data_IF_032737826762
#
_entry.id   IF_032737826762
#
_cell.length_a   1.000
_cell.length_b   1.000
_cell.length_c   1.000
_cell.angle_alpha   90.00
_cell.angle_beta   90.00
_cell.angle_gamma   90.00
#
_symmetry.space_group_name_H-M   'P 1'
#
loop_
_entity.id
_entity.type
_entity.pdbx_description
1 polymer ?
#
# COMPACT_ATOMS: atom_id res chain seq x y z
N UNK A 1 -12.45 6.62 -11.25
CA UNK A 1 -11.45 6.24 -10.26
C UNK A 1 -12.11 5.42 -8.84
N UNK A 2 -11.55 4.48 -8.47
CA UNK A 2 -11.93 3.36 -7.71
C UNK A 2 -10.96 3.55 -5.90
N UNK A 3 -11.40 4.17 -5.00
CA UNK A 3 -10.42 3.59 -3.69
C UNK A 3 -11.06 2.19 -3.32
N UNK A 4 -9.44 1.77 -2.28
CA UNK A 4 -9.98 0.54 -1.21
C UNK A 4 -10.74 1.38 0.27
N UNK A 5 -11.44 0.74 1.05
CA UNK A 5 -12.18 1.17 2.12
C UNK A 5 -12.02 0.05 2.98
N UNK A 6 -10.85 -0.58 3.64
CA UNK A 6 -10.44 -1.74 4.16
C UNK A 6 -9.46 -1.63 5.86
N UNK A 7 -8.66 -0.68 5.82
CA UNK A 7 -8.33 -0.67 6.87
C UNK A 7 -9.21 0.48 7.38
N UNK A 8 -9.60 0.01 9.20
CA UNK A 8 -9.89 0.82 10.11
C UNK A 8 -8.42 1.55 11.19
N UNK A 9 -9.00 2.82 12.34
CA UNK A 9 -7.71 2.73 12.96
C UNK A 9 -7.62 1.70 14.47
N UNK A 10 -8.21 0.77 14.45
CA UNK A 10 -7.83 -0.53 15.02
C UNK A 10 -7.68 -1.53 14.35
N UNK A 11 -7.69 -1.49 12.93
CA UNK A 11 -8.08 -2.98 12.23
C UNK A 11 -7.20 -2.46 10.94
N UNK A 12 -5.49 -3.12 10.71
CA UNK A 12 -5.05 -2.61 9.87
C UNK A 12 -4.51 -4.22 9.55
N UNK A 13 -3.09 -4.70 10.06
CA UNK A 13 -2.95 -6.31 9.30
C UNK A 13 -4.16 -7.03 9.97
N UNK A 14 -4.01 -6.63 10.78
CA UNK A 14 -5.52 -7.84 11.43
C UNK A 14 -6.58 -7.36 10.83
N UNK A 15 -6.86 -7.38 9.66
CA UNK A 15 -8.07 -6.76 8.58
C UNK A 15 -9.59 -7.40 9.55
N UNK A 16 -9.55 -8.66 9.21
CA UNK A 16 -10.61 -9.49 9.98
C UNK A 16 -11.10 -8.65 11.44
N UNK A 17 -10.86 -8.25 12.06
CA UNK A 17 -10.99 -7.46 13.18
C UNK A 17 -11.60 -6.06 13.13
N UNK A 18 -12.16 -5.79 11.54
CA UNK A 18 -12.74 -4.48 11.23
C UNK A 18 -13.96 -4.34 12.00
N UNK A 19 -14.58 -3.35 12.27
CA UNK A 19 -15.69 -2.71 13.65
C UNK A 19 -16.65 -1.88 12.51
N UNK A 20 -16.85 -1.82 11.46
CA UNK A 20 -17.51 -1.11 10.53
C UNK A 20 -18.69 -1.77 10.13
N UNK A 21 -19.72 -1.37 10.19
CA UNK A 21 -21.23 -2.17 10.53
C UNK A 21 -22.09 -2.02 9.27
N UNK A 22 -22.77 -2.77 8.79
CA UNK A 22 -23.75 -3.01 7.49
C UNK A 22 -24.65 -4.13 8.39
N UNK A 23 -25.77 -3.19 8.13
CA UNK A 23 -26.86 -3.51 8.86
C UNK A 23 -28.17 -3.74 7.74
N UNK A 24 -28.90 -4.95 7.42
CA UNK A 24 -30.06 -4.75 6.59
C UNK A 24 -31.48 -3.88 7.07
N UNK A 25 -31.54 -3.26 6.13
CA UNK A 25 -32.75 -2.17 6.47
C UNK A 25 -33.84 -2.64 5.49
N UNK A 26 -33.56 -4.01 5.11
CA UNK A 26 -35.06 -4.44 4.29
C UNK A 26 -34.61 -4.04 2.70
N UNK A 27 -34.61 -2.83 2.16
CA UNK A 27 -34.03 -2.42 0.86
C UNK A 27 -33.10 -2.70 0.66
N UNK A 28 -31.95 -2.85 1.73
CA UNK A 28 -30.62 -2.63 1.14
C UNK A 28 -29.65 -2.54 2.75
N UNK A 29 -28.76 -1.77 3.04
CA UNK A 29 -28.18 -1.39 3.95
C UNK A 29 -27.27 -0.19 4.72
N UNK A 30 -28.25 -0.35 5.98
CA UNK A 30 -27.45 0.84 6.46
C UNK A 30 -25.79 0.61 7.08
N UNK A 31 -24.78 1.35 6.56
CA UNK A 31 -23.81 1.58 7.16
C UNK A 31 -23.31 2.69 8.07
N UNK A 32 -22.66 2.07 9.24
CA UNK A 32 -22.12 2.96 9.77
C UNK A 32 -20.32 2.75 10.23
N UNK A 33 -19.29 3.43 10.58
CA UNK A 33 -17.83 3.03 11.00
C UNK A 33 -17.15 4.27 10.02
N UNK A 34 -15.62 3.93 10.24
CA UNK A 34 -15.24 4.75 10.00
C UNK A 34 -13.45 3.56 9.31
N UNK A 35 -13.12 3.86 7.88
CA UNK A 35 -12.03 3.74 7.43
C UNK A 35 -10.53 4.63 7.70
N UNK A 36 -9.40 4.46 7.37
CA UNK A 36 -8.21 4.87 7.49
C UNK A 36 -7.15 4.45 6.19
N UNK A 37 -6.33 5.15 5.98
CA UNK A 37 -5.74 4.54 4.91
C UNK A 37 -6.05 4.86 3.89
N UNK A 38 -7.15 5.33 2.99
CA UNK A 38 -8.17 5.61 1.77
C UNK A 38 -6.83 6.18 0.99
N UNK A 39 -6.03 5.29 0.20
CA UNK A 39 -5.81 6.29 -1.03
C UNK A 39 -6.59 6.76 -1.86
N UNK A 40 -6.31 8.21 -2.15
CA UNK A 40 -7.10 9.00 -3.22
C UNK A 40 -9.05 9.30 -2.81
N UNK A 41 -8.94 8.63 -1.96
CA UNK A 41 -10.85 8.31 -1.55
C UNK A 41 -11.20 10.13 -1.72
N UNK A 42 -10.85 11.27 -1.61
CA UNK A 42 -11.25 12.64 -1.88
C UNK A 42 -11.52 12.76 -3.40
N UNK A 43 -11.04 11.95 -4.60
CA UNK A 43 -11.25 11.83 -5.76
C UNK A 43 -11.88 10.65 -6.67
N UNK A 44 -12.13 9.51 -5.55
CA UNK A 44 -12.71 8.16 -5.50
C UNK A 44 -14.13 7.92 -6.32
N UNK A 45 -14.76 8.26 -7.13
CA UNK A 45 -16.40 7.81 -7.33
C UNK A 45 -17.04 6.40 -6.89
N UNK A 46 -15.99 5.43 -6.55
CA UNK A 46 -16.38 4.04 -6.31
C UNK A 46 -15.62 3.57 -5.14
N UNK A 47 -16.17 2.52 -4.29
CA UNK A 47 -15.23 2.30 -3.18
C UNK A 47 -15.79 1.00 -3.05
N UNK A 48 -14.54 0.19 -2.96
CA UNK A 48 -14.46 -1.11 -2.35
C UNK A 48 -14.52 -1.30 -0.95
N UNK A 49 -15.45 -1.50 -0.24
CA UNK A 49 -16.31 -1.24 1.24
C UNK A 49 -16.31 -2.96 1.86
N UNK A 50 -15.25 -3.19 2.65
CA UNK A 50 -15.31 -4.34 3.92
C UNK A 50 -15.88 -4.05 5.18
N UNK A 51 -16.88 -4.65 5.04
CA UNK A 51 -18.11 -4.24 6.76
C UNK A 51 -18.00 -5.65 7.29
N UNK A 52 -18.81 -5.58 8.28
CA UNK A 52 -19.10 -6.49 9.68
C UNK A 52 -20.33 -6.53 9.30
N UNK A 53 -21.15 -7.29 8.84
CA UNK A 53 -22.99 -7.85 8.74
C UNK A 53 -22.97 -9.25 9.67
N UNK A 54 -22.15 -9.73 10.15
CA UNK A 54 -22.88 -10.33 11.04
C UNK A 54 -21.43 -10.63 12.27
N UNK A 55 -22.08 -9.64 13.39
CA UNK A 55 -20.88 -9.78 14.93
C UNK A 55 -20.52 -10.84 15.79
N UNK A 56 -21.64 -12.00 15.26
CA UNK A 56 -22.21 -13.06 15.83
C UNK A 56 -21.11 -14.67 15.34
N UNK A 57 -20.91 -14.04 13.93
CA UNK A 57 -20.02 -15.14 13.61
C UNK A 57 -19.00 -15.02 13.60
N UNK A 58 -18.17 -16.38 13.19
CA UNK A 58 -16.38 -16.67 13.87
C UNK A 58 -16.19 -15.35 12.50
N UNK A 59 -14.92 -14.85 12.94
CA UNK A 59 -14.60 -13.57 12.61
C UNK A 59 -13.94 -13.21 11.14
N UNK A 60 -13.67 -14.14 10.27
CA UNK A 60 -13.62 -14.24 8.64
C UNK A 60 -15.05 -14.25 8.58
N UNK A 61 -16.23 -14.92 8.35
CA UNK A 61 -17.23 -15.08 8.11
C UNK A 61 -18.50 -14.21 8.30
N UNK A 62 -17.98 -13.13 9.51
CA UNK A 62 -18.90 -12.20 9.45
C UNK A 62 -19.38 -11.01 8.75
N UNK A 63 -18.37 -11.06 7.69
CA UNK A 63 -17.70 -9.83 6.71
C UNK A 63 -18.17 -9.92 5.29
N UNK A 64 -18.98 -8.79 4.79
CA UNK A 64 -19.61 -8.62 4.03
C UNK A 64 -18.46 -7.54 2.68
N UNK A 65 -18.68 -7.93 1.62
CA UNK A 65 -18.27 -7.26 0.69
C UNK A 65 -18.74 -5.96 -0.13
N UNK A 66 -18.66 -4.61 -0.33
CA UNK A 66 -20.15 -3.92 -1.08
C UNK A 66 -19.03 -2.85 -2.15
N UNK A 67 -19.75 -2.56 -2.85
CA UNK A 67 -19.66 -1.60 -3.71
C UNK A 67 -19.95 -0.32 -3.34
N UNK A 68 -19.41 1.09 -2.81
CA UNK A 68 -20.13 1.96 -2.44
C UNK A 68 -19.92 3.29 -3.19
N UNK A 69 -21.04 4.10 -3.57
CA UNK A 69 -20.90 5.40 -4.06
C UNK A 69 -20.36 6.29 -3.28
N UNK A 70 -19.25 6.65 -3.15
CA UNK A 70 -18.59 7.57 -2.29
C UNK A 70 -18.95 9.16 -2.35
N UNK A 71 -20.18 9.66 -2.93
CA UNK A 71 -20.83 10.36 -3.21
C UNK A 71 -22.09 10.15 -2.42
N UNK A 72 -22.43 9.09 -2.10
CA UNK A 72 -23.31 8.96 -1.05
C UNK A 72 -23.84 9.40 0.02
N UNK A 73 -25.40 9.98 0.24
CA UNK A 73 -25.40 10.56 1.60
C UNK A 73 -25.00 9.64 2.63
N UNK A 74 -24.22 10.64 4.06
CA UNK A 74 -23.53 9.75 5.43
C UNK A 74 -21.84 9.73 4.69
N UNK A 75 -21.64 9.73 3.83
CA UNK A 75 -19.88 9.59 3.44
C UNK A 75 -19.48 11.06 3.73
N UNK A 76 -18.55 10.70 4.50
CA UNK A 76 -17.91 11.74 4.35
C UNK A 76 -16.17 11.52 4.55
N UNK A 77 -15.23 12.60 3.57
CA UNK A 77 -13.73 12.42 3.18
C UNK A 77 -13.52 13.17 3.77
N UNK A 78 -12.25 12.72 4.79
CA UNK A 78 -11.15 13.82 5.76
C UNK A 78 -10.11 13.12 5.11
N UNK A 79 -9.07 14.48 4.45
CA UNK A 79 -7.26 13.93 3.90
C UNK A 79 -6.91 13.91 5.05
N UNK A 80 -5.62 12.79 5.04
CA UNK A 80 -4.84 12.84 5.85
C UNK A 80 -3.79 13.49 5.46
N UNK A 81 -3.33 14.65 6.79
CA UNK A 81 -1.96 15.02 6.11
C UNK A 81 -0.91 14.22 6.69
N UNK A 82 0.01 13.80 5.98
CA UNK A 82 0.95 12.67 6.07
C UNK A 82 2.59 13.69 6.41
N UNK A 83 3.80 13.02 6.71
CA UNK A 83 4.94 13.67 6.96
C UNK A 83 5.88 14.15 5.92
N UNK A 84 5.11 14.13 4.69
CA UNK A 84 5.71 14.57 3.56
C UNK A 84 4.92 15.44 2.91
N UNK A 85 3.95 16.16 3.78
CA UNK A 85 3.16 17.61 3.88
C UNK A 85 1.99 17.02 2.37
N UNK A 86 2.02 15.82 2.09
CA UNK A 86 1.29 15.39 1.07
C UNK A 86 -0.03 14.91 1.75
N UNK A 87 -1.59 14.67 0.82
CA UNK A 87 -2.81 14.01 1.91
C UNK A 87 -3.37 13.48 0.71
N UNK A 88 -2.91 12.58 0.17
CA UNK A 88 -3.22 11.51 -0.33
C UNK A 88 -4.39 10.13 0.02
N UNK A 89 -3.54 10.44 1.19
CA UNK A 89 -4.63 9.36 2.13
C UNK A 89 -5.63 10.20 2.99
N UNK A 90 -6.65 9.33 3.13
CA UNK A 90 -7.83 9.61 3.59
C UNK A 90 -8.61 8.94 4.80
N UNK A 91 -8.92 9.70 5.66
CA UNK A 91 -10.35 9.35 6.57
C UNK A 91 -11.87 8.98 5.73
N UNK A 92 -12.31 8.04 6.01
CA UNK A 92 -13.75 7.82 5.23
C UNK A 92 -14.94 7.70 6.31
N UNK A 93 -15.74 8.63 6.58
CA UNK A 93 -16.68 8.28 7.87
C UNK A 93 -18.14 7.78 7.12
N UNK A 94 -18.72 6.81 7.49
CA UNK A 94 -19.78 6.46 7.21
C UNK A 94 -21.13 6.81 8.32
N UNK A 95 -21.85 7.42 7.95
CA UNK A 95 -22.67 7.64 9.38
C UNK A 95 -24.49 7.45 8.21
N UNK A 96 -24.61 6.10 9.04
CA UNK A 96 -26.11 6.30 8.21
C UNK A 96 -26.58 5.62 7.01
N UNK A 97 -24.86 5.85 6.19
CA UNK A 97 -24.63 5.73 4.65
C UNK A 97 -25.65 4.45 3.88
N UNK A 98 -26.44 4.35 3.15
CA UNK A 98 -27.60 3.40 2.65
C UNK A 98 -26.65 3.03 1.16
N UNK A 99 -26.72 1.48 1.20
CA UNK A 99 -25.94 0.82 -0.07
C UNK A 99 -27.32 -0.07 -0.27
N UNK A 100 -27.43 -0.32 -1.33
CA UNK A 100 -28.59 -0.95 -2.03
C UNK A 100 -27.57 -2.93 -1.86
N UNK A 101 -28.91 -3.58 -2.41
CA UNK A 101 -28.60 -4.77 -1.98
C UNK A 101 -27.78 -5.64 -3.30
N UNK A 102 -27.97 -5.21 -4.28
CA UNK A 102 -27.25 -5.30 -5.65
C UNK A 102 -25.62 -4.96 -5.74
N UNK A 103 -25.23 -4.01 -5.28
CA UNK A 103 -23.91 -3.57 -4.70
C UNK A 103 -23.15 -4.79 -3.34
N UNK A 104 -23.71 -5.74 -3.07
CA UNK A 104 -23.22 -6.72 -2.42
C UNK A 104 -21.98 -7.41 -3.83
N UNK A 105 -20.75 -7.58 -3.34
CA UNK A 105 -19.57 -8.17 -4.23
C UNK A 105 -19.36 -9.81 -3.67
N UNK A 106 -19.38 -10.60 -4.54
CA UNK A 106 -19.32 -11.80 -3.86
C UNK A 106 -20.71 -12.24 -3.34
N UNK A 107 -20.96 -13.09 -1.98
CA UNK A 107 -22.25 -13.12 -1.39
C UNK A 107 -22.13 -12.35 0.22
N UNK A 108 -23.52 -12.89 0.86
CA UNK A 108 -23.35 -12.32 2.08
C UNK A 108 -22.79 -13.22 3.10
N UNK A 109 -21.62 -12.76 4.34
CA UNK A 109 -20.86 -12.93 4.68
C UNK A 109 -19.29 -14.19 3.80
N UNK A 110 -18.88 -13.42 2.86
CA UNK A 110 -18.05 -14.08 1.81
C UNK A 110 -16.74 -12.84 1.43
N UNK A 111 -17.31 -11.57 2.29
CA UNK A 111 -16.30 -10.32 2.16
C UNK A 111 -15.11 -10.65 2.78
N UNK A 112 -14.42 -11.59 3.28
CA UNK A 112 -13.36 -12.12 3.52
C UNK A 112 -12.40 -12.71 2.48
N UNK A 113 -13.13 -13.60 1.37
CA UNK A 113 -12.62 -14.35 0.25
C UNK A 113 -12.39 -12.96 -0.83
N UNK A 114 -13.45 -12.08 -0.88
CA UNK A 114 -13.33 -11.15 -1.88
C UNK A 114 -12.02 -10.00 -1.50
N UNK A 115 -11.71 -9.42 -0.07
CA UNK A 115 -10.84 -8.98 0.48
C UNK A 115 -9.96 -9.61 0.44
N UNK A 116 -8.89 -10.83 0.05
CA UNK A 116 -8.23 -11.46 0.19
C UNK A 116 -7.65 -11.71 -1.65
N UNK A 117 -8.79 -11.48 -2.45
CA UNK A 117 -8.17 -11.71 -3.70
C UNK A 117 -8.11 -10.42 -4.55
N UNK A 118 -8.94 -9.17 -3.90
CA UNK A 118 -8.02 -7.72 -4.19
C UNK A 118 -6.64 -8.02 -3.50
N UNK A 119 -6.45 -7.67 -2.06
CA UNK A 119 -5.05 -7.97 -1.73
C UNK A 119 -4.00 -8.38 -2.58
N UNK A 120 -4.47 -9.88 -2.92
CA UNK A 120 -3.42 -10.64 -3.72
C UNK A 120 -3.04 -10.14 -5.17
N UNK A 121 -3.79 -9.52 -5.81
CA UNK A 121 -3.98 -8.43 -6.74
C UNK A 121 -3.38 -7.22 -6.72
N UNK A 122 -3.55 -6.62 -5.56
CA UNK A 122 -3.08 -5.29 -5.31
C UNK A 122 -0.96 -5.68 -4.83
N UNK A 123 -0.67 -6.87 -4.36
CA UNK A 123 0.78 -7.01 -3.86
C UNK A 123 1.46 -6.87 -5.54
N UNK A 124 0.59 -8.00 -6.59
CA UNK A 124 1.40 -7.99 -8.02
C UNK A 124 1.42 -6.86 -8.40
N UNK A 125 0.36 -5.69 -8.17
CA UNK A 125 0.51 -4.08 -8.74
C UNK A 125 1.35 -3.11 -7.87
N UNK A 126 1.88 -3.42 -6.83
CA UNK A 126 2.57 -2.88 -5.72
C UNK A 126 4.01 -3.59 -5.88
N UNK A 127 4.37 -4.56 -6.07
CA UNK A 127 5.75 -5.49 -5.73
C UNK A 127 6.09 -6.04 -7.29
N UNK A 128 4.76 -6.38 -7.89
CA UNK A 128 5.30 -7.60 -9.10
C UNK A 128 5.61 -7.05 -10.27
N UNK A 129 5.61 -5.80 -10.52
CA UNK A 129 6.22 -5.19 -11.79
C UNK A 129 7.72 -5.16 -12.77
N UNK A 130 8.12 -5.87 -13.38
CA UNK A 130 9.09 -6.10 -14.02
C UNK A 130 9.63 -3.90 -14.46
N UNK A 131 10.33 -3.96 -13.59
CA UNK A 131 11.22 -2.40 -13.66
C UNK A 131 12.38 -2.71 -14.98
N UNK A 132 12.46 -1.73 -15.24
CA UNK A 132 13.63 -1.14 -16.08
C UNK A 132 15.19 -1.34 -15.18
N UNK A 133 16.11 -2.13 -15.80
CA UNK A 133 17.59 -2.17 -15.23
C UNK A 133 18.00 -1.23 -14.59
N UNK A 134 18.40 -0.77 -13.49
CA UNK A 134 19.14 0.33 -13.07
C UNK A 134 18.26 1.63 -12.67
N UNK A 135 16.91 1.16 -12.78
CA UNK A 135 15.94 1.95 -12.61
C UNK A 135 15.11 1.91 -10.68
N UNK A 136 14.46 2.37 -10.01
CA UNK A 136 13.84 2.47 -8.93
C UNK A 136 15.24 3.27 -7.54
N UNK A 137 14.84 3.17 -6.26
CA UNK A 137 15.81 3.87 -5.86
C UNK A 137 17.05 4.03 -5.55
N UNK A 138 18.14 2.63 -5.97
CA UNK A 138 19.28 2.86 -6.31
C UNK A 138 19.28 3.43 -7.66
N UNK A 139 18.49 4.09 -8.70
CA UNK A 139 18.59 4.49 -10.06
C UNK A 139 19.17 5.87 -9.12
N UNK A 140 18.05 6.31 -8.55
CA UNK A 140 17.74 7.80 -7.77
C UNK A 140 19.52 8.14 -7.24
N UNK A 141 19.95 6.84 -6.48
CA UNK A 141 20.84 7.28 -5.98
C UNK A 141 22.08 7.27 -6.34
N UNK A 142 23.00 6.49 -7.77
CA UNK A 142 23.25 6.58 -9.03
C UNK A 142 23.26 7.84 -9.28
N UNK A 143 22.13 8.28 -9.49
CA UNK A 143 21.94 10.24 -10.38
C UNK A 143 22.96 11.30 -9.29
N UNK A 144 22.24 11.09 -8.13
CA UNK A 144 22.93 11.61 -6.98
C UNK A 144 24.45 11.79 -6.91
N UNK A 145 24.74 10.57 -7.00
CA UNK A 145 26.36 9.85 -7.35
C UNK A 145 27.25 10.52 -8.32
N UNK A 146 26.51 10.73 -9.48
CA UNK A 146 27.14 11.57 -10.55
C UNK A 146 26.75 13.20 -10.60
N UNK A 147 25.84 13.66 -10.08
CA UNK A 147 25.68 15.33 -10.10
C UNK A 147 26.50 15.56 -9.03
N UNK A 148 26.88 14.88 -8.11
CA UNK A 148 27.61 15.62 -6.94
C UNK A 148 29.29 15.23 -7.36
N UNK A 149 29.38 14.30 -8.13
CA UNK A 149 30.90 13.78 -8.57
C UNK A 149 31.60 13.32 -6.89
N UNK A 150 30.85 12.26 -6.92
CA UNK A 150 31.50 11.99 -5.40
C UNK A 150 32.40 10.34 -5.97
N UNK A 151 33.07 10.44 -4.82
CA UNK A 151 34.22 9.52 -5.29
C UNK A 151 34.87 8.61 -3.94
N UNK A 152 34.28 8.75 -2.70
CA UNK A 152 34.25 7.67 -1.94
C UNK A 152 34.23 6.33 -2.13
N UNK A 153 35.30 5.57 -2.10
CA UNK A 153 35.18 4.06 -2.55
C UNK A 153 34.12 3.68 -1.47
N UNK A 154 34.31 4.20 -0.80
CA UNK A 154 33.20 3.03 0.72
C UNK A 154 31.72 3.17 0.48
N UNK A 155 31.34 4.97 0.09
CA UNK A 155 29.94 5.18 -0.40
C UNK A 155 30.03 4.13 -1.25
N UNK A 156 30.77 4.12 -2.65
CA UNK A 156 30.87 3.48 -3.87
C UNK A 156 30.17 2.03 -3.98
N UNK A 157 31.04 1.23 -2.53
CA UNK A 157 30.53 0.23 -2.50
C UNK A 157 29.51 0.06 -1.80
N UNK A 158 28.55 0.70 -0.84
CA UNK A 158 27.26 0.41 -0.69
C UNK A 158 26.34 0.73 -1.55
N UNK A 159 26.91 1.56 -2.34
CA UNK A 159 25.73 2.17 -3.64
C UNK A 159 25.60 0.46 -4.48
N UNK A 160 26.93 0.21 -4.54
CA UNK A 160 26.72 -1.42 -5.53
C UNK A 160 25.56 -1.98 -4.90
N UNK A 161 26.05 -2.08 -3.47
CA UNK A 161 25.34 -3.44 -2.65
C UNK A 161 23.97 -3.04 -2.84
N UNK A 162 23.35 -1.81 -2.66
CA UNK A 162 21.80 -1.65 -2.79
C UNK A 162 21.19 -1.92 -4.44
N UNK A 163 22.79 -1.64 -5.42
CA UNK A 163 21.84 -2.08 -7.04
C UNK A 163 22.16 -3.49 -7.15
N UNK A 164 22.91 -4.26 -6.69
CA UNK A 164 22.95 -5.67 -6.45
C UNK A 164 21.83 -5.71 -6.08
N UNK A 165 21.21 -6.15 -5.03
CA UNK A 165 19.82 -6.57 -4.11
C UNK A 165 18.37 -5.55 -5.20
N UNK A 166 18.64 -4.59 -5.09
CA UNK A 166 17.33 -4.14 -6.77
C UNK A 166 17.72 -5.25 -7.56
N UNK A 167 18.58 -5.18 -8.17
CA UNK A 167 18.57 -6.30 -9.06
C UNK A 167 18.44 -7.20 -9.30
N UNK A 168 18.30 -8.13 -8.05
CA UNK A 168 18.16 -9.46 -7.28
C UNK A 168 16.73 -9.36 -7.34
N UNK A 169 15.71 -8.22 -6.99
CA UNK A 169 14.43 -8.04 -6.92
C UNK A 169 14.04 -8.13 -8.06
N UNK A 170 14.53 -7.34 -9.16
CA UNK A 170 14.01 -7.20 -10.46
C UNK A 170 14.29 -8.99 -11.20
N UNK A 171 15.13 -9.64 -11.34
CA UNK A 171 15.15 -11.16 -11.51
C UNK A 171 14.31 -11.81 -10.97
N UNK A 172 13.92 -11.74 -9.63
CA UNK A 172 12.97 -12.29 -8.90
C UNK A 172 11.17 -12.00 -9.73
N UNK A 173 11.46 -10.77 -10.20
CA UNK A 173 9.96 -9.81 -10.74
C UNK A 173 9.88 -10.91 -12.29
N UNK A 174 11.25 -11.06 -12.89
CA UNK A 174 10.50 -11.21 -14.49
C UNK A 174 10.36 -13.48 -14.21
N UNK A 175 10.62 -13.76 -12.45
CA UNK A 175 10.35 -15.14 -12.55
C UNK A 175 9.56 -15.25 -13.06
N UNK A 176 8.70 -14.18 -11.22
CA UNK A 176 7.68 -14.07 -11.06
C UNK A 176 6.51 -13.86 -12.24
N UNK A 177 7.01 -13.30 -13.33
CA UNK A 177 6.04 -12.63 -14.33
C UNK A 177 5.44 -13.93 -15.13
N UNK A 178 7.13 -15.17 -15.42
CA UNK A 178 7.34 -15.90 -16.12
C UNK A 178 6.09 -17.50 -15.25
N UNK A 179 6.12 -17.33 -14.70
CA UNK A 179 5.55 -18.26 -13.47
C UNK A 179 3.83 -18.13 -13.86
N UNK A 180 3.59 -17.18 -13.62
CA UNK A 180 1.85 -16.38 -13.87
C UNK A 180 1.61 -17.08 -15.06
N UNK A 181 2.60 -16.29 -16.15
CA UNK A 181 2.03 -17.09 -17.55
C UNK A 181 1.71 -17.97 -18.11
N UNK A 182 2.57 -18.67 -16.65
CA UNK A 182 2.54 -20.64 -16.73
C UNK A 182 0.95 -21.27 -16.63
N UNK A 183 0.70 -20.48 -15.82
CA UNK A 183 -0.68 -20.39 -14.59
C UNK A 183 -0.08 -21.44 -12.90
N UNK A 184 1.18 -20.74 -12.67
CA UNK A 184 1.33 -21.53 -11.68
C UNK A 184 2.44 -20.46 -11.07
N UNK A 185 1.69 -19.21 -10.44
CA UNK A 185 2.08 -18.46 -9.75
C UNK A 185 2.76 -18.71 -8.24
N UNK A 186 3.87 -18.33 -7.93
CA UNK A 186 4.46 -18.59 -6.59
C UNK A 186 4.34 -17.64 -5.34
N UNK A 187 4.94 -17.53 -4.39
CA UNK A 187 5.66 -16.80 -3.03
C UNK A 187 6.18 -15.41 -3.61
N UNK A 188 6.48 -15.26 -4.80
CA UNK A 188 7.60 -14.26 -5.18
C UNK A 188 7.09 -12.68 -5.17
N UNK A 189 5.70 -12.42 -5.02
CA UNK A 189 5.21 -11.28 -4.97
C UNK A 189 5.21 -10.67 -3.67
N UNK A 190 5.03 -12.01 -2.42
CA UNK A 190 5.57 -11.42 -1.18
C UNK A 190 7.00 -11.03 -0.70
N UNK A 191 7.45 -12.41 -1.07
CA UNK A 191 9.33 -12.10 -1.24
C UNK A 191 9.58 -10.53 -1.45
N UNK A 192 9.39 -10.76 -3.37
CA UNK A 192 10.16 -8.76 -3.88
C UNK A 192 9.04 -7.75 -2.80
N UNK A 193 8.01 -7.94 -2.54
CA UNK A 193 7.24 -6.80 -1.69
C UNK A 193 8.30 -6.32 -0.48
N UNK A 194 8.56 -7.78 0.34
CA UNK A 194 9.44 -7.70 1.78
C UNK A 194 10.95 -6.79 1.40
N UNK A 195 11.37 -7.43 0.21
CA UNK A 195 12.83 -6.71 -0.20
C UNK A 195 13.06 -5.44 -0.63
N UNK A 196 11.54 -5.36 -1.53
CA UNK A 196 11.84 -3.96 -2.17
C UNK A 196 11.41 -2.46 -1.22
N UNK A 197 10.70 -2.86 0.27
CA UNK A 197 10.33 -2.03 1.10
C UNK A 197 11.68 -2.28 2.12
N UNK A 198 12.13 -2.44 1.84
CA UNK A 198 13.66 -3.18 2.83
C UNK A 198 14.75 -2.02 2.11
N UNK A 199 14.92 -2.38 0.96
CA UNK A 199 15.97 -1.68 -0.68
C UNK A 199 15.30 0.05 0.02
N UNK A 200 14.13 0.30 -0.67
CA UNK A 200 13.52 1.78 -0.48
C UNK A 200 13.95 2.03 0.86
N UNK A 201 13.68 1.64 1.77
CA UNK A 201 14.30 2.40 3.29
C UNK A 201 15.50 2.42 2.95
N UNK A 202 16.43 2.29 3.04
CA UNK A 202 17.92 1.76 3.38
C UNK A 202 18.53 2.82 1.78
N UNK A 203 17.94 2.56 1.28
CA UNK A 203 18.43 3.83 -0.38
C UNK A 203 18.06 5.04 -0.07
N UNK A 204 17.07 5.18 0.18
CA UNK A 204 16.85 6.53 0.43
C UNK A 204 17.68 7.17 1.98
N UNK A 205 17.81 6.28 3.07
CA UNK A 205 18.49 7.04 3.74
C UNK A 205 19.58 6.81 3.48
N UNK A 206 20.36 6.25 2.55
CA UNK A 206 21.61 6.52 1.98
C UNK A 206 21.64 7.84 0.83
N UNK A 207 20.51 7.99 0.70
CA UNK A 207 20.31 9.17 -0.83
C UNK A 207 20.59 10.44 0.39
N UNK A 208 20.04 10.61 1.94
CA UNK A 208 20.23 11.73 2.74
C UNK A 208 21.44 11.97 3.16
N UNK A 209 22.41 10.70 3.44
CA UNK A 209 24.09 10.29 3.63
C UNK A 209 24.95 11.30 2.34
N UNK A 210 24.47 10.84 1.17
CA UNK A 210 24.99 11.40 -0.09
C UNK A 210 24.62 12.70 -0.47
N UNK A 211 23.43 13.37 0.33
CA UNK A 211 23.59 14.36 -0.31
C UNK A 211 23.83 15.45 1.57
N UNK A 212 24.43 14.84 1.87
CA UNK A 212 25.22 15.73 2.75
C UNK A 212 24.28 16.97 3.83
N UNK A 213 24.91 17.74 3.96
CA UNK A 213 23.80 19.20 4.14
C UNK A 213 23.05 20.05 3.58
N UNK A 214 22.74 19.23 2.37
CA UNK A 214 21.80 19.55 1.63
C UNK A 214 20.68 18.46 1.86
N UNK A 215 20.58 17.48 2.56
CA UNK A 215 19.69 16.48 2.95
C UNK A 215 18.96 17.27 4.23
N UNK A 216 19.29 18.24 4.72
CA UNK A 216 18.72 18.87 6.13
C UNK A 216 17.76 19.90 5.46
N UNK A 217 17.65 20.25 4.20
CA UNK A 217 17.04 20.91 3.30
C UNK A 217 15.67 20.34 2.82
N UNK A 218 14.53 20.68 3.56
CA UNK A 218 13.33 20.62 2.52
C UNK A 218 13.31 21.66 1.65
N UNK A 219 13.17 20.82 0.45
CA UNK A 219 12.93 21.64 -0.96
C UNK A 219 11.62 22.14 -0.90
N UNK A 220 10.58 21.60 -0.85
CA UNK A 220 8.59 21.80 -1.37
C UNK A 220 8.96 22.89 -0.31
N UNK A 221 9.62 23.19 0.68
CA UNK A 221 8.83 24.17 1.97
C UNK A 221 7.16 23.48 2.40
N UNK A 222 6.73 23.55 3.53
CA UNK A 222 5.56 23.32 4.36
C UNK A 222 4.58 24.16 3.57
N UNK A 223 3.82 23.79 2.85
CA UNK A 223 2.52 24.39 2.35
C UNK A 223 1.22 24.39 4.06
N UNK A 224 0.80 25.22 4.48
CA UNK A 224 -0.29 25.04 4.80
C UNK A 224 -1.94 24.73 4.11
N UNK A 225 -1.72 24.20 2.77
CA UNK A 225 -3.03 24.23 2.44
C UNK A 225 -2.28 23.07 1.26
N UNK A 226 -3.52 22.02 1.57
CA UNK A 226 -3.51 21.28 0.70
C UNK A 226 -2.81 20.57 -0.55
N UNK A 227 -1.82 20.08 -1.17
CA UNK A 227 -0.76 20.56 -2.24
C UNK A 227 -2.04 19.84 -3.17
N UNK A 228 -1.98 20.22 -4.82
CA UNK A 228 -2.46 19.85 -5.75
C UNK A 228 -1.86 18.49 -5.87
N UNK A 229 -2.70 17.42 -6.40
CA UNK A 229 -2.25 15.76 -6.93
C UNK A 229 -1.74 16.09 -8.33
N UNK A 230 -0.57 15.93 -8.08
CA UNK A 230 -0.17 15.86 -9.68
C UNK A 230 0.38 14.02 -10.34
N UNK A 231 -0.73 13.81 -10.79
CA UNK A 231 -1.26 12.38 -11.62
C UNK A 231 -0.05 12.17 -12.64
N UNK A 232 0.72 13.03 -13.00
CA UNK A 232 1.78 12.57 -14.18
C UNK A 232 3.27 11.91 -13.81
N UNK A 233 3.53 11.86 -12.42
CA UNK A 233 4.74 11.01 -11.40
C UNK A 233 4.32 9.28 -11.20
N UNK A 234 4.90 8.73 -11.51
CA UNK A 234 4.51 7.35 -10.80
C UNK A 234 5.07 7.26 -9.63
N UNK A 235 5.32 8.48 -9.00
CA UNK A 235 5.72 8.04 -7.68
C UNK A 235 4.77 9.57 -6.60
N UNK A 236 3.74 9.60 -7.12
CA UNK A 236 2.88 10.73 -6.16
C UNK A 236 3.46 12.09 -6.27
N UNK A 237 4.32 12.11 -7.44
CA UNK A 237 4.67 13.84 -7.40
C UNK A 237 6.35 14.03 -6.28
N UNK A 238 6.39 12.69 -5.68
CA UNK A 238 7.80 12.80 -4.97
C UNK A 238 8.69 13.07 -6.39
N UNK A 239 10.01 13.22 -6.30
CA UNK A 239 11.07 13.53 -7.04
C UNK A 239 12.32 14.03 -6.11
N UNK A 240 12.29 14.63 -5.18
CA UNK A 240 13.39 14.52 -4.32
C UNK A 240 13.58 13.62 -3.38
N UNK A 241 14.61 13.48 -2.53
CA UNK A 241 15.67 12.35 -1.75
C UNK A 241 14.85 12.69 -0.33
N UNK A 242 14.51 13.84 0.26
CA UNK A 242 13.94 13.93 1.30
C UNK A 242 12.48 13.49 1.54
N UNK A 243 11.71 14.16 0.64
CA UNK A 243 10.32 13.48 0.69
C UNK A 243 10.62 12.02 0.57
N UNK A 244 11.25 11.55 -0.30
CA UNK A 244 11.20 9.93 -0.97
C UNK A 244 11.64 9.05 0.20
N UNK A 245 12.41 9.54 1.18
CA UNK A 245 13.15 9.25 2.32
C UNK A 245 11.74 8.85 3.68
N UNK A 246 10.87 10.18 3.72
CA UNK A 246 10.20 10.42 4.73
C UNK A 246 9.04 9.14 4.12
N UNK A 247 8.62 8.78 2.97
CA UNK A 247 7.25 8.63 2.45
C UNK A 247 7.92 6.34 1.85
N UNK A 248 9.22 6.58 2.30
CA UNK A 248 9.94 5.30 2.29
C UNK A 248 9.47 4.65 3.53
N UNK A 249 9.59 5.14 4.71
CA UNK A 249 8.75 4.66 5.94
C UNK A 249 7.46 3.84 5.63
N UNK A 250 6.58 4.04 5.07
CA UNK A 250 5.56 3.11 4.73
C UNK A 250 5.53 2.41 3.89
N UNK A 251 6.67 1.88 3.24
CA UNK A 251 6.70 0.63 2.33
C UNK A 251 7.12 -0.69 3.32
N UNK A 252 7.40 -0.13 4.59
CA UNK A 252 7.28 -1.92 5.30
C UNK A 252 6.27 -1.73 6.05
N UNK A 253 5.04 -1.10 5.76
CA UNK A 253 3.48 -0.83 6.39
C UNK A 253 2.65 -1.87 5.42
N UNK A 254 2.21 -0.68 4.36
CA UNK A 254 1.32 -0.87 3.77
C UNK A 254 1.28 -2.18 2.59
N UNK A 255 0.53 -2.52 1.91
CA UNK A 255 0.47 -3.45 1.30
C UNK A 255 0.69 -4.83 2.27
N UNK A 256 0.25 -4.84 3.49
CA UNK A 256 0.64 -5.93 4.17
C UNK A 256 2.00 -5.57 4.94
N UNK A 257 2.18 -5.61 6.29
CA UNK A 257 3.92 -5.57 6.67
C UNK A 257 4.89 -6.28 6.71
N UNK A 258 5.94 -5.95 6.57
CA UNK A 258 7.24 -6.84 6.91
C UNK A 258 6.87 -8.09 7.56
N UNK A 259 6.26 -8.24 8.85
CA UNK A 259 6.20 -9.48 9.71
C UNK A 259 5.26 -10.17 8.36
N UNK A 260 3.68 -9.37 8.01
CA UNK A 260 2.85 -9.88 7.77
C UNK A 260 3.59 -10.89 6.37
N UNK A 261 4.15 -10.15 5.56
CA UNK A 261 5.19 -10.88 4.70
C UNK A 261 6.10 -12.09 4.90
N UNK A 262 6.41 -12.02 6.03
CA UNK A 262 7.19 -13.57 6.52
C UNK A 262 6.67 -14.32 7.06
N UNK A 263 5.21 -13.98 7.78
CA UNK A 263 4.48 -14.86 7.94
C UNK A 263 3.96 -15.81 7.12
N UNK A 264 3.45 -15.14 5.81
CA UNK A 264 3.32 -16.02 4.36
C UNK A 264 4.44 -16.77 3.96
N UNK A 265 5.70 -16.19 4.15
CA UNK A 265 6.44 -17.06 3.24
C UNK A 265 6.90 -18.08 4.40
N UNK A 266 6.60 -17.97 5.74
CA UNK A 266 7.36 -18.80 6.58
C UNK A 266 5.87 -19.92 6.41
N UNK A 267 4.72 -19.50 6.44
CA UNK A 267 4.17 -20.66 6.33
C UNK A 267 3.26 -21.70 4.69
N UNK A 268 3.36 -20.51 3.72
CA UNK A 268 3.05 -20.94 2.56
C UNK A 268 4.08 -21.12 1.68
N UNK A 269 5.66 -21.39 1.92
CA UNK A 269 6.72 -21.28 1.33
C UNK A 269 7.16 -22.25 1.73
N UNK A 270 7.64 -22.50 3.10
CA UNK A 270 8.33 -22.79 3.89
C UNK A 270 7.67 -24.36 4.89
N UNK A 271 6.29 -23.84 4.97
CA UNK A 271 5.41 -25.04 5.64
C UNK A 271 5.87 -25.04 7.15
N UNK A 272 6.56 -23.76 7.40
CA UNK A 272 6.00 -23.83 8.84
C UNK A 272 5.34 -23.40 9.51
N UNK A 273 4.42 -24.21 11.49
CA UNK A 273 3.31 -24.38 11.94
C UNK A 273 3.23 -22.48 11.87
N UNK A 274 2.02 -22.34 11.71
CA UNK A 274 1.44 -21.21 12.16
C UNK A 274 1.05 -20.76 13.82
N UNK A 275 0.97 -19.76 13.80
CA UNK A 275 0.59 -19.17 15.15
C UNK A 275 -0.76 -19.95 15.51
N UNK A 276 -0.76 -20.54 16.36
CA UNK A 276 -2.34 -21.30 17.09
C UNK A 276 -3.46 -20.26 17.84
#
# INVERSE_FOLDING_TARGET
IWCQLFSEPGSGSDLASLSTKAVDDGDGYIVNGQKVWTTLGHLAKWGLLVTRTDPNAPKHRGLTFFIVDMESAGVEVRPLRQITGEAEFNEVYFTDTKIPKENILGGLGEGWRVSLATLMNERVAIGGNVRERGSGAPGHLVQIWKDKDLKDPIQKDKLIELWIQQEAVRLTNIRASELREKGTPGPEGSTSKLYEAEINKASYEFGMELLGNDGLLFPRGYSLTQPELNFDNDTFGFTDTQSLFLRSRANSIEGGTSEIMRNIIAERVLGLPGEQ
#
